data_IF_657117404058
#
_entry.id   IF_657117404058
#
_cell.length_a   1.000
_cell.length_b   1.000
_cell.length_c   1.000
_cell.angle_alpha   90.00
_cell.angle_beta   90.00
_cell.angle_gamma   90.00
#
_symmetry.space_group_name_H-M   'P 1'
#
loop_
_entity.id
_entity.type
_entity.pdbx_description
1 polymer ?
#
# COMPACT_ATOMS: atom_id res chain seq x y z
N UNK A 1 -5.42 0.52 -11.43
CA UNK A 1 -5.56 2.21 -12.02
C UNK A 1 -5.07 2.60 -10.83
N UNK A 2 -4.29 4.14 -11.66
CA UNK A 2 -3.81 4.99 -11.04
C UNK A 2 -3.96 6.54 -11.47
N UNK A 3 -4.53 6.87 -10.59
CA UNK A 3 -4.98 8.68 -10.45
C UNK A 3 -3.76 9.58 -9.70
N UNK A 4 -3.37 10.43 -10.62
CA UNK A 4 -2.42 11.18 -10.33
C UNK A 4 -2.22 12.83 -10.81
N UNK A 5 -2.27 13.58 -9.79
CA UNK A 5 -2.17 15.04 -10.40
C UNK A 5 -1.50 16.18 -9.06
N UNK A 6 -1.39 17.51 -10.07
CA UNK A 6 -1.27 18.47 -9.23
C UNK A 6 -2.09 19.35 -9.17
N UNK A 7 -2.71 19.90 -8.07
CA UNK A 7 -3.51 21.40 -8.02
C UNK A 7 -3.16 22.27 -7.68
N UNK A 8 -2.64 23.29 -8.10
CA UNK A 8 -2.11 24.16 -7.96
C UNK A 8 -0.87 23.90 -6.72
N UNK A 9 -0.94 24.27 -5.10
CA UNK A 9 -0.12 23.37 -4.58
C UNK A 9 -0.19 22.28 -3.76
N UNK A 10 -1.52 21.65 -3.98
CA UNK A 10 -1.73 20.43 -3.63
C UNK A 10 -1.89 19.21 -4.31
N UNK A 11 -0.91 18.42 -4.14
CA UNK A 11 -0.37 16.90 -5.00
C UNK A 11 -0.84 15.77 -4.36
N UNK A 12 -2.01 15.16 -5.07
CA UNK A 12 -2.43 13.94 -4.46
C UNK A 12 -1.85 12.64 -5.84
N UNK A 13 -2.29 11.04 -5.29
CA UNK A 13 -2.23 9.96 -5.81
C UNK A 13 -2.95 9.05 -5.20
N UNK A 14 -3.49 8.36 -6.03
CA UNK A 14 -5.16 7.70 -5.77
C UNK A 14 -4.27 5.98 -6.82
N UNK A 15 -3.74 5.35 -5.82
CA UNK A 15 -3.48 3.82 -6.83
C UNK A 15 -4.67 3.00 -6.32
N UNK A 16 -5.19 2.28 -7.10
CA UNK A 16 -6.06 1.42 -6.87
C UNK A 16 -5.51 -0.29 -7.50
N UNK A 17 -5.46 -1.53 -6.91
CA UNK A 17 -5.24 -2.61 -7.37
C UNK A 17 -6.24 -3.57 -7.38
N UNK A 18 -7.30 -4.53 -8.17
CA UNK A 18 -8.18 -5.47 -8.04
C UNK A 18 -7.35 -6.51 -8.15
N UNK A 19 -7.62 -8.00 -7.59
CA UNK A 19 -6.46 -8.96 -7.82
C UNK A 19 -8.32 -9.87 -7.82
N UNK A 20 -8.35 -10.56 -8.93
CA UNK A 20 -9.60 -11.56 -9.24
C UNK A 20 -8.28 -12.65 -9.57
N UNK A 21 -9.38 -13.56 -9.49
CA UNK A 21 -8.70 -15.63 -9.79
C UNK A 21 -8.99 -16.38 -9.31
N UNK A 22 -8.84 -17.82 -9.15
CA UNK A 22 -9.19 -18.66 -8.35
C UNK A 22 -8.10 -19.16 -7.93
N UNK A 23 -7.99 -19.75 -6.32
CA UNK A 23 -6.77 -20.16 -5.61
C UNK A 23 -7.80 -21.44 -5.87
N UNK A 24 -6.56 -22.20 -5.77
CA UNK A 24 -7.27 -23.95 -5.68
C UNK A 24 -5.99 -24.40 -4.64
N UNK A 25 -6.70 -25.33 -3.43
CA UNK A 25 -6.27 -25.67 -2.26
C UNK A 25 -5.30 -26.87 -2.39
N UNK A 26 -4.24 -27.08 -2.10
CA UNK A 26 -3.23 -27.81 -2.16
C UNK A 26 -3.87 -28.95 -1.65
N UNK A 27 -3.80 -30.28 -2.49
CA UNK A 27 -4.02 -31.47 -2.32
C UNK A 27 -5.22 -31.91 -1.87
N UNK A 28 -6.48 -31.24 -2.48
CA UNK A 28 -8.15 -30.64 -2.49
C UNK A 28 -8.22 -30.60 -3.62
N UNK A 29 -9.33 -30.80 -4.02
CA UNK A 29 -10.22 -30.32 -5.16
C UNK A 29 -10.93 -29.32 -4.94
N UNK A 30 -10.90 -28.65 -3.93
CA UNK A 30 -11.42 -27.54 -3.81
C UNK A 30 -10.98 -25.99 -4.42
N UNK A 31 -11.80 -25.13 -5.38
CA UNK A 31 -10.94 -23.97 -5.50
C UNK A 31 -11.79 -22.90 -5.17
N UNK A 32 -11.60 -21.73 -5.13
CA UNK A 32 -12.33 -20.47 -4.15
C UNK A 32 -11.86 -19.21 -5.28
N UNK A 33 -12.97 -18.29 -5.35
CA UNK A 33 -12.67 -17.01 -6.14
C UNK A 33 -11.70 -16.59 -5.58
N UNK A 34 -10.71 -15.76 -6.00
CA UNK A 34 -10.07 -14.53 -5.55
C UNK A 34 -10.94 -12.86 -5.85
N UNK A 35 -11.20 -12.88 -5.07
CA UNK A 35 -11.71 -11.27 -4.32
C UNK A 35 -10.97 -10.16 -4.05
N UNK A 36 -9.83 -10.09 -4.07
CA UNK A 36 -9.13 -9.03 -3.28
C UNK A 36 -8.57 -7.38 -4.04
N UNK A 37 -8.60 -6.88 -3.22
CA UNK A 37 -7.99 -5.07 -3.64
C UNK A 37 -7.06 -4.94 -2.76
N UNK A 38 -6.29 -3.81 -3.44
CA UNK A 38 -4.99 -2.62 -2.40
C UNK A 38 -5.12 -1.62 -3.20
N UNK A 39 -5.39 -0.65 -1.84
CA UNK A 39 -5.36 1.40 -2.29
C UNK A 39 -4.11 1.54 -1.69
N UNK A 40 -3.89 2.69 -2.66
CA UNK A 40 -2.36 3.16 -1.86
C UNK A 40 -3.03 5.00 -2.59
N UNK A 41 -3.06 5.57 -1.63
CA UNK A 41 -3.42 7.03 -1.57
C UNK A 41 -2.51 8.29 -1.06
N UNK A 42 -2.28 9.42 -1.39
CA UNK A 42 -1.00 10.53 -0.87
C UNK A 42 -2.02 11.66 -1.74
N UNK A 43 -1.83 12.32 -0.18
CA UNK A 43 -2.69 13.49 -0.16
C UNK A 43 -1.55 14.86 -0.02
N UNK A 44 -1.29 15.73 -0.47
CA UNK A 44 0.11 16.81 0.46
C UNK A 44 -0.33 18.07 -0.30
N UNK A 45 0.43 19.02 0.47
CA UNK A 45 0.63 20.37 0.09
C UNK A 45 1.48 21.02 0.62
N UNK A 46 1.97 21.41 -0.77
CA UNK A 46 3.79 22.29 -0.61
C UNK A 46 3.27 23.58 -0.57
N UNK A 47 3.86 24.43 0.22
CA UNK A 47 4.21 25.24 1.17
C UNK A 47 4.60 26.24 -0.02
N UNK A 48 3.83 26.90 -0.27
CA UNK A 48 4.07 28.25 -1.09
C UNK A 48 5.61 29.29 -0.78
N UNK A 49 5.93 29.92 -0.94
CA UNK A 49 7.02 30.88 -0.42
C UNK A 49 8.03 30.63 0.32
N UNK A 50 7.81 29.22 0.83
CA UNK A 50 9.24 28.41 1.63
C UNK A 50 10.28 28.00 0.63
N UNK A 51 11.32 28.94 2.14
CA UNK A 51 13.14 28.71 1.48
C UNK A 51 12.91 27.60 0.65
N UNK A 52 12.80 25.99 1.96
CA UNK A 52 13.32 24.54 1.16
C UNK A 52 11.91 24.60 0.72
N UNK A 53 11.16 24.74 0.20
CA UNK A 53 9.91 24.63 -0.63
C UNK A 53 9.01 22.81 -0.16
N UNK A 54 8.42 23.25 1.27
CA UNK A 54 8.42 22.06 2.10
C UNK A 54 7.37 21.90 1.46
N UNK A 55 6.61 20.23 1.75
CA UNK A 55 5.82 19.78 0.83
C UNK A 55 5.47 18.71 2.91
N UNK A 56 4.33 18.83 3.05
CA UNK A 56 3.73 17.97 3.82
C UNK A 56 2.37 16.95 3.26
N UNK A 57 2.52 16.29 3.73
CA UNK A 57 1.18 14.84 3.34
C UNK A 57 1.12 13.97 4.39
N UNK A 58 0.37 13.38 3.53
CA UNK A 58 -0.30 12.04 4.19
C UNK A 58 -0.22 10.57 3.57
N UNK A 59 0.22 9.53 3.52
CA UNK A 59 -0.20 8.22 2.77
C UNK A 59 -0.66 7.16 3.33
N UNK A 60 -1.71 6.96 2.84
CA UNK A 60 -2.35 5.62 3.39
C UNK A 60 -2.10 4.88 2.44
N UNK A 61 -2.22 3.04 2.95
CA UNK A 61 -2.37 2.15 1.92
C UNK A 61 -2.80 0.92 3.24
N UNK A 62 -4.24 0.58 2.16
CA UNK A 62 -5.28 -0.40 2.73
C UNK A 62 -4.82 -1.70 1.70
N UNK A 63 -4.56 -3.09 2.25
CA UNK A 63 -4.39 -4.06 1.82
C UNK A 63 -6.03 -5.21 2.36
N UNK A 64 -6.38 -5.66 1.84
CA UNK A 64 -8.09 -6.54 1.71
C UNK A 64 -7.47 -7.80 2.73
N UNK A 65 -8.24 -8.04 3.23
CA UNK A 65 -7.83 -8.94 4.40
C UNK A 65 -8.83 -10.10 4.08
N UNK A 66 -8.46 -11.49 4.64
CA UNK A 66 -9.53 -12.57 4.51
C UNK A 66 -9.72 -13.33 5.69
N UNK A 67 -10.78 -13.74 5.80
CA UNK A 67 -10.91 -14.71 7.26
C UNK A 67 -10.12 -16.23 6.71
N UNK A 68 -9.10 -16.37 7.65
CA UNK A 68 -8.58 -17.96 7.45
C UNK A 68 -8.93 -18.90 7.72
N UNK A 69 -10.09 -18.76 8.05
CA UNK A 69 -10.88 -19.85 8.91
C UNK A 69 -12.58 -20.40 8.43
N UNK A 70 -12.58 -19.43 7.27
CA UNK A 70 -13.25 -19.71 6.22
C UNK A 70 -13.06 -19.93 5.19
N UNK A 71 -13.79 -21.43 4.99
CA UNK A 71 -13.76 -22.22 4.32
C UNK A 71 -14.46 -22.25 2.69
N UNK A 72 -15.26 -21.48 3.08
CA UNK A 72 -16.51 -21.10 2.11
C UNK A 72 -16.67 -19.54 1.47
N UNK A 73 -16.87 -19.63 -0.05
CA UNK A 73 -17.20 -18.08 -0.52
C UNK A 73 -15.80 -17.70 -1.13
N UNK A 74 -15.44 -16.57 -1.51
CA UNK A 74 -14.55 -15.95 -2.06
C UNK A 74 -13.06 -15.80 -0.97
N UNK A 75 -12.17 -15.41 -1.35
CA UNK A 75 -10.85 -15.50 -0.67
C UNK A 75 -11.16 -13.86 -0.62
N UNK A 76 -10.61 -13.04 0.08
CA UNK A 76 -10.77 -11.76 0.38
C UNK A 76 -9.03 -10.94 0.73
N UNK A 77 -8.24 -11.87 1.00
CA UNK A 77 -6.74 -11.43 1.11
C UNK A 77 -5.81 -11.17 0.07
N UNK A 78 -5.67 -9.98 -0.10
CA UNK A 78 -4.97 -9.38 -0.92
C UNK A 78 -3.47 -10.31 -0.80
N UNK A 79 -2.63 -10.56 -1.96
CA UNK A 79 -1.12 -11.23 -2.30
C UNK A 79 -0.20 -10.59 -2.94
N UNK A 80 0.57 -9.57 -2.89
CA UNK A 80 1.24 -8.75 -3.34
C UNK A 80 1.71 -9.50 -4.65
N UNK A 81 1.83 -9.45 -5.82
CA UNK A 81 2.54 -10.11 -7.10
C UNK A 81 4.13 -10.80 -6.55
N UNK A 82 4.43 -11.80 -6.94
CA UNK A 82 5.19 -12.19 -6.77
C UNK A 82 6.33 -11.37 -7.81
N UNK A 83 7.35 -10.50 -7.16
CA UNK A 83 8.11 -9.96 -8.05
C UNK A 83 9.51 -10.51 -8.22
N UNK A 84 10.14 -10.80 -9.34
CA UNK A 84 11.19 -11.35 -9.71
C UNK A 84 12.26 -11.30 -9.43
N UNK A 85 12.34 -10.02 -8.86
CA UNK A 85 13.99 -9.14 -8.05
C UNK A 85 13.66 -10.75 -7.03
N UNK A 86 14.51 -11.29 -6.64
CA UNK A 86 15.19 -11.76 -5.74
C UNK A 86 14.52 -11.28 -4.14
N UNK A 87 13.98 -11.99 -3.93
CA UNK A 87 13.69 -12.25 -2.17
C UNK A 87 13.89 -13.91 -1.75
N UNK A 88 15.68 -13.06 -1.78
CA UNK A 88 16.53 -14.11 -0.70
C UNK A 88 16.69 -13.76 0.19
N UNK A 89 15.84 -12.68 0.60
CA UNK A 89 15.82 -12.91 2.35
C UNK A 89 14.55 -12.80 2.79
N UNK A 90 14.21 -14.48 3.49
CA UNK A 90 13.01 -14.36 4.39
C UNK A 90 11.24 -13.61 3.69
N UNK A 91 10.66 -14.25 3.58
CA UNK A 91 9.46 -13.36 2.91
C UNK A 91 8.30 -13.86 4.41
N UNK A 92 9.12 -14.48 5.52
CA UNK A 92 8.53 -13.84 7.24
C UNK A 92 8.74 -12.64 7.73
N UNK A 93 9.90 -12.39 7.22
CA UNK A 93 10.52 -10.95 7.89
C UNK A 93 9.94 -9.75 7.24
N UNK A 94 9.51 -9.89 5.64
CA UNK A 94 8.64 -8.76 5.18
C UNK A 94 7.43 -8.73 5.35
N UNK A 95 7.17 -7.58 5.86
CA UNK A 95 5.44 -6.72 6.27
C UNK A 95 4.71 -6.82 4.76
N UNK A 96 4.42 -7.82 3.74
CA UNK A 96 3.84 -7.89 2.67
C UNK A 96 2.42 -7.64 2.87
N UNK A 97 2.01 -6.54 1.96
CA UNK A 97 0.99 -5.33 1.92
C UNK A 97 -0.36 -6.87 1.88
N UNK A 98 -0.59 -7.07 2.69
CA UNK A 98 -2.08 -7.65 3.19
C UNK A 98 -2.47 -8.00 4.48
N UNK A 99 -4.26 -7.92 4.01
CA UNK A 99 -4.72 -7.32 5.43
C UNK A 99 -3.89 -6.56 6.42
N UNK A 100 -3.50 -5.22 5.75
CA UNK A 100 -2.81 -4.22 6.42
C UNK A 100 -3.61 -3.12 6.03
N UNK A 101 -3.64 -2.16 7.11
CA UNK A 101 -4.12 -0.86 6.91
C UNK A 101 -2.47 -0.27 7.34
N UNK A 102 -1.85 0.84 6.77
CA UNK A 102 -1.38 1.91 6.71
C UNK A 102 -1.19 3.24 6.66
N UNK A 103 -0.80 4.14 7.75
CA UNK A 103 -1.05 5.45 7.79
C UNK A 103 0.46 6.19 7.80
N UNK A 104 0.80 6.99 7.06
CA UNK A 104 1.92 7.35 7.33
C UNK A 104 2.07 9.04 6.96
N UNK A 105 2.17 10.01 7.95
CA UNK A 105 2.76 11.20 7.65
C UNK A 105 3.90 11.41 6.76
N UNK A 106 4.10 12.60 5.85
CA UNK A 106 5.23 12.83 5.22
C UNK A 106 5.68 14.09 5.01
N UNK A 107 6.82 14.08 5.40
CA UNK A 107 7.36 15.78 5.00
C UNK A 107 8.53 15.39 4.04
N UNK A 108 8.59 16.58 3.14
CA UNK A 108 10.24 16.71 2.23
C UNK A 108 9.91 18.22 2.64
N UNK A 109 11.52 18.21 1.99
CA UNK A 109 11.92 19.87 2.25
C UNK A 109 13.50 19.67 1.40
N UNK A 110 13.43 20.50 0.80
CA UNK A 110 14.70 20.83 0.01
C UNK A 110 15.64 21.68 0.61
N UNK A 111 16.73 21.30 1.62
CA UNK A 111 17.71 21.70 2.44
C UNK A 111 18.65 22.47 1.17
N UNK A 112 18.91 21.92 0.25
CA UNK A 112 20.09 22.88 -0.88
C UNK A 112 19.03 22.67 -2.37
N UNK A 113 20.04 23.22 -3.32
CA UNK A 113 18.98 23.36 -4.52
C UNK A 113 19.40 21.90 -5.24
N UNK A 114 20.08 20.89 -4.73
CA UNK A 114 20.67 19.85 -5.21
C UNK A 114 20.23 18.81 -4.16
N UNK A 115 19.64 18.86 -2.96
CA UNK A 115 19.63 17.90 -1.73
C UNK A 115 17.92 18.02 -0.89
N UNK A 116 17.07 16.84 -1.55
CA UNK A 116 15.85 16.75 -1.02
C UNK A 116 16.46 15.99 0.40
N UNK A 117 15.60 16.44 1.47
CA UNK A 117 15.34 15.58 2.52
C UNK A 117 14.02 15.08 2.50
N UNK A 118 13.63 13.73 3.27
CA UNK A 118 12.32 13.17 3.53
C UNK A 118 12.56 12.53 5.05
N UNK A 119 11.50 13.07 5.48
CA UNK A 119 11.08 11.95 6.60
C UNK A 119 9.56 11.35 6.44
N UNK A 120 9.93 9.90 7.21
CA UNK A 120 8.10 9.48 7.22
C UNK A 120 8.12 8.90 8.44
N UNK A 121 7.27 8.73 9.27
CA UNK A 121 6.77 7.94 10.02
C UNK A 121 5.83 6.89 9.39
N UNK A 122 5.40 6.19 9.78
CA UNK A 122 4.55 4.84 9.19
C UNK A 122 3.89 4.29 10.24
N UNK A 123 2.55 4.49 10.73
CA UNK A 123 2.11 3.74 11.62
C UNK A 123 1.00 2.66 10.89
N UNK A 124 1.28 1.19 11.57
CA UNK A 124 0.83 0.14 10.68
C UNK A 124 -0.33 -0.39 11.70
N UNK A 125 -1.52 -0.88 11.26
CA UNK A 125 -2.55 -1.85 11.52
C UNK A 125 -2.78 -3.20 10.91
N UNK A 126 -2.19 -4.00 11.60
CA UNK A 126 -2.32 -5.97 11.17
C UNK A 126 -3.83 -5.96 11.76
N UNK A 127 -4.92 -5.88 10.51
CA UNK A 127 -6.25 -6.55 11.00
C UNK A 127 -5.80 -8.18 11.28
N UNK A 128 -6.04 -8.75 12.53
CA UNK A 128 -6.09 -9.95 12.91
C UNK A 128 -7.04 -10.71 11.93
N UNK A 129 -6.89 -11.69 10.91
CA UNK A 129 -7.92 -12.63 10.35
C UNK A 129 -8.81 -13.82 11.41
N UNK A 130 -9.94 -13.41 11.69
CA UNK A 130 -10.45 -13.97 12.22
C UNK A 130 -10.92 -15.32 11.97
#
# INVERSE_FOLDING_TARGET
MRWHGIAGPFEFSLGGIWQGGVFKYAKTNQSRNVNAYALNTLVGYRIPHDRFHTFAGLQTDVYSGGNARKTSGAIGTYISPFNPQTNYLDTTTYMTGSNLISVAPLIRCNIFQISQLSGQVSAFLALQPE
#
